data_IF_622962600988
#
_entry.id   IF_622962600988
#
_cell.length_a   1.000
_cell.length_b   1.000
_cell.length_c   1.000
_cell.angle_alpha   90.00
_cell.angle_beta   90.00
_cell.angle_gamma   90.00
#
_symmetry.space_group_name_H-M   'P 1'
#
loop_
_entity.id
_entity.type
_entity.pdbx_description
1 polymer ?
#
# COMPACT_ATOMS: atom_id res chain seq x y z
N UNK A 1 15.38 -9.61 19.73
CA UNK A 1 16.27 -8.87 20.30
C UNK A 1 16.04 -8.24 21.80
N UNK A 2 15.92 -7.30 22.18
CA UNK A 2 15.30 -7.10 23.56
C UNK A 2 14.94 -7.93 24.39
N UNK A 3 13.76 -8.57 24.02
CA UNK A 3 13.13 -9.25 25.52
C UNK A 3 14.57 -10.78 25.96
N UNK A 4 15.44 -11.53 24.92
CA UNK A 4 16.55 -12.32 24.98
C UNK A 4 17.14 -11.06 26.18
N UNK A 5 17.69 -10.09 26.02
CA UNK A 5 18.57 -8.94 26.60
C UNK A 5 18.17 -8.53 27.79
N UNK A 6 16.48 -8.49 27.97
CA UNK A 6 16.07 -8.49 29.34
C UNK A 6 15.79 -9.53 30.46
N UNK A 7 16.20 -10.90 29.35
CA UNK A 7 16.53 -11.87 30.20
C UNK A 7 17.85 -12.20 30.52
N UNK A 8 18.77 -11.45 30.36
CA UNK A 8 20.41 -11.11 30.81
C UNK A 8 21.29 -12.40 29.96
N UNK A 9 20.36 -12.75 28.52
CA UNK A 9 21.14 -13.22 27.49
C UNK A 9 21.66 -12.91 26.36
N UNK A 10 23.13 -12.87 26.79
CA UNK A 10 23.93 -11.80 25.29
C UNK A 10 23.87 -13.16 23.88
N UNK A 11 23.34 -11.88 22.64
CA UNK A 11 23.59 -12.76 21.34
C UNK A 11 25.01 -13.62 21.53
N UNK A 12 25.25 -14.67 20.47
CA UNK A 12 26.58 -15.16 20.71
C UNK A 12 26.69 -15.16 18.97
N UNK A 13 27.54 -15.39 18.65
CA UNK A 13 28.44 -14.94 17.30
C UNK A 13 27.79 -16.77 16.83
N UNK A 14 27.42 -16.80 15.26
CA UNK A 14 27.19 -17.83 14.12
C UNK A 14 28.39 -17.67 12.96
N UNK A 15 28.93 -18.36 12.84
CA UNK A 15 29.19 -18.95 11.36
C UNK A 15 28.49 -19.00 10.61
N UNK A 16 28.93 -19.22 9.04
CA UNK A 16 28.25 -19.66 7.83
C UNK A 16 26.71 -19.70 7.40
N UNK A 17 26.29 -18.16 8.43
CA UNK A 17 25.00 -17.51 8.28
C UNK A 17 24.45 -17.03 6.86
N UNK A 18 23.47 -17.74 6.50
CA UNK A 18 22.59 -17.63 5.48
C UNK A 18 21.34 -17.29 5.60
N UNK A 19 20.59 -16.41 5.12
CA UNK A 19 19.14 -16.16 4.62
C UNK A 19 18.53 -17.37 3.16
N UNK A 20 17.56 -18.14 3.58
CA UNK A 20 17.06 -18.51 2.63
C UNK A 20 15.59 -17.91 2.38
N UNK A 21 15.44 -16.83 0.77
CA UNK A 21 14.23 -16.07 0.66
C UNK A 21 12.99 -17.36 1.22
N UNK A 22 11.95 -16.54 1.28
CA UNK A 22 10.66 -17.13 1.57
C UNK A 22 10.86 -18.87 2.14
N UNK A 23 11.96 -18.78 3.01
CA UNK A 23 11.75 -20.22 3.72
C UNK A 23 11.89 -19.87 5.29
N UNK A 24 13.42 -19.03 5.60
CA UNK A 24 14.15 -19.52 6.53
C UNK A 24 15.29 -18.68 6.83
N UNK A 25 16.48 -19.02 7.57
CA UNK A 25 18.09 -18.78 7.70
C UNK A 25 18.12 -20.17 8.60
N UNK A 26 19.90 -20.38 7.64
CA UNK A 26 20.34 -21.17 8.54
C UNK A 26 21.70 -20.45 8.99
N UNK A 27 22.69 -21.41 9.94
CA UNK A 27 24.09 -20.73 10.58
C UNK A 27 24.57 -21.87 10.81
N UNK A 28 25.56 -22.09 11.46
CA UNK A 28 26.74 -23.00 12.57
C UNK A 28 27.24 -22.32 13.36
N UNK A 29 26.87 -23.07 14.83
CA UNK A 29 27.54 -22.29 15.69
C UNK A 29 28.55 -23.68 16.68
N UNK A 30 29.23 -23.51 17.20
CA UNK A 30 30.07 -24.94 17.60
C UNK A 30 30.14 -26.39 17.12
N UNK A 31 29.98 -26.34 15.57
CA UNK A 31 30.23 -27.49 14.50
C UNK A 31 28.21 -27.86 13.82
N UNK A 32 28.05 -27.79 14.81
CA UNK A 32 26.21 -27.62 15.08
C UNK A 32 25.72 -26.75 13.96
N UNK A 33 24.59 -27.37 13.47
CA UNK A 33 23.86 -26.79 12.37
C UNK A 33 22.65 -26.31 12.74
N UNK A 34 22.53 -24.55 12.90
CA UNK A 34 21.20 -24.43 13.19
C UNK A 34 20.22 -23.67 11.74
N UNK A 35 18.90 -24.34 11.98
CA UNK A 35 17.96 -23.63 11.21
C UNK A 35 16.71 -22.83 11.94
N UNK A 36 16.26 -21.81 10.92
CA UNK A 36 14.95 -21.45 11.79
C UNK A 36 14.09 -21.25 9.98
N UNK A 37 12.88 -21.37 10.83
CA UNK A 37 12.14 -20.83 9.36
C UNK A 37 10.76 -21.01 9.61
N UNK A 38 9.87 -21.04 8.13
CA UNK A 38 8.93 -21.14 8.34
C UNK A 38 7.49 -22.50 8.57
N UNK A 39 6.90 -23.06 9.29
CA UNK A 39 6.12 -24.52 9.89
C UNK A 39 6.71 -25.50 8.51
N UNK A 40 6.24 -25.09 7.62
CA UNK A 40 6.61 -25.95 6.23
C UNK A 40 7.77 -25.98 5.67
N UNK A 41 8.51 -24.78 5.92
CA UNK A 41 10.08 -25.19 5.39
C UNK A 41 10.99 -25.98 6.31
N UNK A 42 10.13 -25.97 7.69
CA UNK A 42 11.06 -27.00 9.18
C UNK A 42 10.34 -28.20 8.97
N UNK A 43 8.98 -28.70 8.92
CA UNK A 43 8.77 -29.95 8.09
C UNK A 43 9.53 -30.62 7.10
N UNK A 44 10.45 -30.13 6.33
CA UNK A 44 10.75 -30.56 5.14
C UNK A 44 12.19 -31.02 5.36
N UNK A 45 12.73 -30.63 6.47
CA UNK A 45 13.77 -30.51 7.10
C UNK A 45 13.86 -31.25 8.64
N UNK A 46 12.77 -30.95 9.02
CA UNK A 46 13.09 -31.94 10.90
C UNK A 46 12.10 -32.73 11.05
N UNK A 47 11.43 -33.58 11.67
CA UNK A 47 10.93 -34.14 12.40
C UNK A 47 10.22 -33.38 13.26
N UNK A 48 9.16 -32.53 13.12
CA UNK A 48 8.39 -31.52 13.44
C UNK A 48 7.19 -32.43 14.58
N UNK A 49 7.47 -32.28 16.50
CA UNK A 49 6.20 -32.67 16.66
C UNK A 49 4.84 -32.12 16.77
N UNK A 50 3.98 -33.10 16.38
CA UNK A 50 2.21 -32.52 16.74
C UNK A 50 1.97 -31.80 16.91
N UNK A 51 2.39 -31.52 18.49
CA UNK A 51 2.01 -30.67 19.60
C UNK A 51 2.12 -29.07 18.95
N UNK A 52 3.57 -29.33 18.54
CA UNK A 52 3.95 -28.40 18.27
C UNK A 52 2.88 -27.56 16.97
N UNK A 53 3.06 -28.37 15.74
CA UNK A 53 2.11 -28.31 14.79
C UNK A 53 0.79 -27.54 14.96
N UNK A 54 0.46 -28.27 15.89
CA UNK A 54 -1.51 -27.69 16.79
C UNK A 54 -0.87 -26.14 17.83
N UNK A 55 0.06 -26.67 17.94
CA UNK A 55 0.15 -24.98 18.57
C UNK A 55 0.98 -23.70 17.65
N UNK A 56 1.32 -24.33 16.50
CA UNK A 56 1.75 -22.84 15.29
C UNK A 56 0.39 -22.95 14.56
N UNK A 57 -0.66 -23.53 14.44
CA UNK A 57 -2.04 -23.47 13.86
C UNK A 57 -2.95 -22.94 15.00
N UNK A 58 -2.79 -22.78 15.91
CA UNK A 58 -3.26 -21.97 17.18
C UNK A 58 -2.62 -20.41 16.79
N UNK A 59 -1.64 -20.26 16.66
CA UNK A 59 -0.91 -19.12 16.68
C UNK A 59 -1.03 -18.49 15.35
N UNK A 60 -1.20 -19.09 14.34
CA UNK A 60 -1.44 -18.75 12.71
C UNK A 60 -3.25 -18.12 12.94
N UNK A 61 -3.79 -18.91 13.57
CA UNK A 61 -5.31 -18.41 14.00
C UNK A 61 -5.45 -17.49 14.67
N UNK A 62 -4.51 -16.67 15.66
CA UNK A 62 -4.43 -15.73 16.09
C UNK A 62 -3.94 -14.22 15.38
N UNK A 63 -3.63 -14.67 14.24
CA UNK A 63 -2.32 -13.65 13.39
C UNK A 63 -1.28 -13.43 13.29
N UNK A 64 -0.64 -14.50 14.46
CA UNK A 64 0.78 -14.63 14.66
C UNK A 64 1.28 -15.63 13.09
N UNK A 65 2.66 -15.35 13.08
CA UNK A 65 3.63 -16.48 11.80
C UNK A 65 4.36 -16.75 12.70
N UNK A 66 4.17 -18.10 13.25
CA UNK A 66 4.79 -19.24 13.80
C UNK A 66 6.69 -19.69 13.11
N UNK A 67 7.48 -19.43 13.61
CA UNK A 67 8.83 -19.76 13.14
C UNK A 67 9.51 -20.83 14.29
N UNK A 68 10.01 -21.97 13.51
CA UNK A 68 10.55 -23.01 14.20
C UNK A 68 11.66 -22.71 14.20
N UNK A 69 12.82 -23.35 14.75
CA UNK A 69 14.19 -23.33 15.43
C UNK A 69 14.40 -24.54 15.54
N UNK A 70 15.86 -25.18 14.83
CA UNK A 70 15.89 -26.84 15.41
C UNK A 70 17.88 -26.49 15.40
N UNK A 71 18.32 -27.26 15.59
CA UNK A 71 20.03 -27.82 15.90
C UNK A 71 19.96 -29.07 16.11
N UNK A 72 20.87 -29.31 14.75
CA UNK A 72 21.21 -30.72 14.07
C UNK A 72 19.83 -31.60 13.59
N UNK A 73 19.30 -31.30 13.35
CA UNK A 73 17.59 -31.46 13.59
C UNK A 73 16.82 -31.67 14.35
N UNK A 74 17.24 -31.66 15.36
CA UNK A 74 16.31 -31.24 16.62
C UNK A 74 15.58 -30.16 16.74
N UNK A 75 14.35 -30.02 16.73
CA UNK A 75 13.54 -28.86 17.29
C UNK A 75 13.74 -28.27 18.73
N UNK A 76 14.30 -26.98 18.78
CA UNK A 76 14.49 -26.45 19.98
C UNK A 76 13.24 -25.66 20.53
N UNK A 77 12.37 -25.49 19.76
CA UNK A 77 11.00 -24.48 19.79
C UNK A 77 10.55 -23.93 18.99
N UNK A 78 9.64 -22.75 19.21
CA UNK A 78 8.74 -22.21 18.12
C UNK A 78 8.75 -20.71 18.50
N UNK A 79 9.37 -19.96 17.95
CA UNK A 79 9.01 -18.29 18.41
C UNK A 79 7.63 -17.76 17.25
N UNK A 80 6.53 -16.82 18.04
CA UNK A 80 5.54 -16.25 17.05
C UNK A 80 6.07 -15.24 17.00
N UNK A 81 6.04 -14.51 15.72
CA UNK A 81 6.13 -13.33 14.66
C UNK A 81 4.73 -12.88 14.88
N UNK A 82 4.10 -11.55 15.45
CA UNK A 82 2.93 -11.03 15.25
C UNK A 82 3.36 -9.34 14.66
N UNK A 83 3.02 -8.79 13.41
CA UNK A 83 3.23 -7.76 13.28
C UNK A 83 1.74 -6.78 14.17
N UNK A 84 2.54 -5.95 15.26
CA UNK A 84 1.30 -5.72 16.05
C UNK A 84 0.78 -4.09 15.44
N UNK A 85 -0.82 -4.02 15.28
CA UNK A 85 -1.57 -3.03 14.57
C UNK A 85 -0.91 -1.45 15.25
N UNK A 86 -0.34 -0.61 14.60
CA UNK A 86 0.20 0.68 15.49
C UNK A 86 -0.88 0.91 16.35
N UNK A 87 -0.82 1.74 17.58
CA UNK A 87 -1.58 2.03 18.51
C UNK A 87 -3.00 3.55 18.12
N UNK A 88 -2.32 4.04 17.36
CA UNK A 88 -3.15 5.22 16.37
C UNK A 88 -3.59 5.08 15.06
N UNK A 89 -3.51 3.70 14.78
CA UNK A 89 -4.38 3.14 13.30
C UNK A 89 -6.17 2.73 13.82
N UNK A 90 -6.14 2.16 14.98
CA UNK A 90 -7.90 2.40 15.04
C UNK A 90 -8.66 3.69 15.25
N UNK A 91 -7.81 4.48 15.86
CA UNK A 91 -8.40 5.85 16.09
C UNK A 91 -8.50 6.02 14.80
N UNK A 92 -7.46 6.53 13.79
CA UNK A 92 -7.32 7.22 12.67
C UNK A 92 -8.40 6.48 11.74
N UNK A 93 -8.34 5.26 11.77
CA UNK A 93 -9.65 4.02 10.89
C UNK A 93 -10.78 4.55 11.34
N UNK A 94 -11.18 5.33 12.34
CA UNK A 94 -12.74 5.58 13.54
C UNK A 94 -12.76 6.70 12.53
N UNK A 95 -11.47 7.85 12.75
CA UNK A 95 -12.13 9.17 12.15
C UNK A 95 -11.83 9.42 10.95
N UNK A 96 -11.77 8.38 9.93
CA UNK A 96 -11.64 8.29 8.67
C UNK A 96 -13.33 7.85 7.92
N UNK A 97 -13.61 6.88 9.35
CA UNK A 97 -15.01 6.31 9.07
C UNK A 97 -16.02 7.71 8.90
N UNK A 98 -15.62 8.69 10.17
CA UNK A 98 -16.25 9.49 10.24
C UNK A 98 -16.52 10.33 9.47
N UNK A 99 -15.92 10.44 8.77
CA UNK A 99 -15.59 11.60 7.82
C UNK A 99 -16.50 11.12 6.22
N UNK A 100 -17.33 9.91 6.29
CA UNK A 100 -17.56 8.94 5.50
C UNK A 100 -16.81 8.44 4.62
N UNK A 101 -15.11 8.27 4.58
CA UNK A 101 -14.46 7.43 3.61
C UNK A 101 -14.13 6.16 4.36
N UNK A 102 -14.57 5.27 3.22
CA UNK A 102 -14.43 3.94 3.25
C UNK A 102 -12.78 3.46 3.43
N UNK A 103 -12.46 2.44 4.15
CA UNK A 103 -10.93 2.40 4.73
C UNK A 103 -11.32 0.96 3.98
N UNK A 104 -10.23 0.67 3.09
CA UNK A 104 -9.91 -0.70 2.91
C UNK A 104 -8.35 -1.33 2.98
N UNK A 105 -8.05 -2.10 3.42
CA UNK A 105 -6.63 -2.59 3.54
C UNK A 105 -6.16 -3.91 2.08
N UNK A 106 -4.91 -3.30 1.85
CA UNK A 106 -4.33 -4.40 1.24
C UNK A 106 -3.05 -4.45 1.72
N UNK A 107 -2.97 -5.93 1.29
CA UNK A 107 -1.85 -6.59 2.43
C UNK A 107 -1.20 -7.83 1.27
N UNK A 108 -0.33 -8.09 1.28
CA UNK A 108 0.53 -9.68 0.92
C UNK A 108 0.24 -10.51 1.93
N UNK A 109 -0.27 -10.29 2.83
CA UNK A 109 -0.41 -11.79 4.08
C UNK A 109 -1.26 -12.45 3.58
N UNK A 110 -1.15 -13.57 4.57
CA UNK A 110 -2.28 -14.36 4.51
C UNK A 110 -3.52 -13.87 4.95
N UNK A 111 -4.79 -14.76 4.41
CA UNK A 111 -5.82 -13.94 4.73
C UNK A 111 -6.22 -14.12 5.77
N UNK A 112 -5.90 -15.44 6.67
CA UNK A 112 -6.41 -15.22 8.26
C UNK A 112 -5.57 -13.96 9.05
N UNK A 113 -4.65 -14.20 8.80
CA UNK A 113 -3.47 -12.99 9.51
C UNK A 113 -3.86 -11.69 9.30
N UNK A 114 -4.17 -11.24 7.81
CA UNK A 114 -4.93 -9.95 7.42
C UNK A 114 -6.15 -9.53 7.99
N UNK A 115 -7.49 -10.84 7.83
CA UNK A 115 -8.46 -10.56 8.76
C UNK A 115 -8.51 -10.10 10.16
N UNK A 116 -7.58 -10.86 11.11
CA UNK A 116 -7.44 -10.32 12.29
C UNK A 116 -6.98 -9.43 12.41
N UNK A 117 -5.99 -8.44 11.56
CA UNK A 117 -5.30 -7.32 11.87
C UNK A 117 -6.41 -6.16 11.44
N UNK A 118 -7.16 -6.53 10.10
CA UNK A 118 -8.26 -5.38 9.83
C UNK A 118 -9.20 -5.11 10.65
N UNK A 119 -9.47 -6.55 11.72
CA UNK A 119 -10.60 -5.96 12.48
C UNK A 119 -10.15 -5.52 13.53
N UNK A 120 -8.49 -5.92 14.11
CA UNK A 120 -8.08 -5.01 15.65
C UNK A 120 -8.10 -3.45 14.57
N UNK A 121 -7.80 -3.20 13.22
CA UNK A 121 -7.77 -1.81 12.92
C UNK A 121 -8.83 -1.56 13.09
N UNK A 122 -9.97 -1.85 12.99
CA UNK A 122 -11.49 -1.60 12.39
C UNK A 122 -12.08 -1.34 11.00
N UNK A 123 -11.15 -1.67 9.70
CA UNK A 123 -11.39 -1.55 9.04
C UNK A 123 -12.66 -1.93 8.00
N UNK A 124 -13.51 -1.42 6.91
CA UNK A 124 -14.48 -1.69 6.50
C UNK A 124 -14.35 -2.83 5.29
N UNK A 125 -13.09 -2.94 5.25
CA UNK A 125 -12.84 -4.46 3.94
C UNK A 125 -11.07 -4.74 4.02
N UNK A 126 -10.69 -6.40 3.70
CA UNK A 126 -9.37 -6.77 3.96
C UNK A 126 -9.51 -7.23 2.33
N UNK A 127 -8.36 -7.06 2.14
CA UNK A 127 -7.82 -7.83 0.13
C UNK A 127 -6.76 -8.32 0.69
N UNK A 128 -6.28 -9.40 0.95
CA UNK A 128 -5.32 -10.49 1.25
C UNK A 128 -4.68 -11.06 0.35
N UNK A 129 -3.41 -11.24 0.26
CA UNK A 129 -2.64 -12.51 -0.52
C UNK A 129 -2.03 -11.35 -2.05
N UNK A 130 -2.32 -10.37 -1.76
CA UNK A 130 -2.14 -9.34 -3.03
C UNK A 130 -0.34 -9.44 -2.81
N UNK A 131 -0.11 -9.35 -4.16
CA UNK A 131 1.30 -9.56 -4.67
C UNK A 131 2.04 -7.77 -4.95
N UNK A 132 3.00 -7.31 -4.98
CA UNK A 132 2.78 -6.25 -5.12
C UNK A 132 2.39 -5.35 -6.45
N UNK A 133 2.63 -6.12 -7.36
CA UNK A 133 2.04 -5.65 -8.85
C UNK A 133 0.34 -5.45 -8.79
N UNK A 134 -0.04 -6.15 -7.87
CA UNK A 134 -1.89 -6.93 -7.97
C UNK A 134 -2.56 -5.60 -7.21
N UNK A 135 -1.70 -5.02 -6.23
CA UNK A 135 -2.20 -3.37 -5.31
C UNK A 135 -2.67 -2.90 -6.09
N UNK A 136 -1.97 -2.03 -7.01
CA UNK A 136 -2.37 -0.72 -8.55
C UNK A 136 -3.67 -1.19 -9.15
N UNK A 137 -4.13 -3.38 -8.91
CA UNK A 137 -5.22 -3.33 -9.48
C UNK A 137 -6.59 -3.41 -8.86
N UNK A 138 -6.36 -3.77 -7.63
CA UNK A 138 -7.23 -3.50 -6.48
C UNK A 138 -7.75 -2.08 -6.60
N UNK A 139 -6.57 -0.75 -6.55
CA UNK A 139 -6.97 0.11 -6.82
C UNK A 139 -7.69 0.47 -7.86
N UNK A 140 -7.27 0.49 -9.27
CA UNK A 140 -8.01 0.49 -10.35
C UNK A 140 -9.80 0.33 -10.24
N UNK A 141 -9.97 -1.14 -9.43
CA UNK A 141 -10.86 -1.53 -9.07
C UNK A 141 -11.79 -0.76 -8.27
N UNK A 142 -11.21 -0.42 -6.71
CA UNK A 142 -12.17 0.69 -6.16
C UNK A 142 -12.24 1.97 -7.20
N UNK A 143 -11.46 2.56 -7.85
CA UNK A 143 -12.10 3.84 -8.67
C UNK A 143 -12.97 3.55 -9.20
N UNK A 144 -13.37 2.26 -9.60
CA UNK A 144 -14.57 2.20 -10.95
C UNK A 144 -16.00 2.47 -9.95
N UNK A 145 -15.61 2.49 -8.71
CA UNK A 145 -17.14 3.34 -7.40
C UNK A 145 -16.53 4.54 -6.40
N UNK A 146 -15.64 4.83 -6.71
CA UNK A 146 -15.66 6.50 -6.20
C UNK A 146 -13.93 6.52 -6.30
N UNK A 147 -13.38 8.02 -5.82
CA UNK A 147 -12.34 8.41 -5.80
C UNK A 147 -11.53 7.22 -4.93
N UNK A 148 -9.89 7.36 -4.38
CA UNK A 148 -9.27 6.51 -4.17
C UNK A 148 -7.84 6.97 -3.54
N UNK A 149 -7.89 7.50 -2.31
CA UNK A 149 -6.57 7.89 -1.78
C UNK A 149 -5.80 6.41 -1.35
N UNK A 150 -4.86 6.50 -2.05
CA UNK A 150 -3.67 4.91 -1.49
C UNK A 150 -2.60 5.52 -0.46
N UNK A 151 -2.50 4.58 0.95
CA UNK A 151 -1.85 5.20 1.82
C UNK A 151 -0.74 3.93 1.65
N UNK A 152 0.76 4.12 1.53
CA UNK A 152 1.81 3.19 2.18
C UNK A 152 2.94 3.92 2.22
N UNK A 153 4.24 3.13 2.74
CA UNK A 153 5.43 3.60 3.12
C UNK A 153 6.35 2.78 1.98
N UNK A 154 6.17 2.38 1.52
CA UNK A 154 7.12 1.02 0.65
C UNK A 154 7.25 1.07 -0.48
N UNK A 155 8.70 0.57 -1.01
CA UNK A 155 8.76 0.52 -2.35
C UNK A 155 7.74 0.11 -3.24
N UNK A 156 7.40 -1.19 -2.67
CA UNK A 156 6.10 -2.16 -3.07
C UNK A 156 5.26 -1.42 -3.53
N UNK A 157 4.82 -0.10 -2.78
CA UNK A 157 3.46 0.53 -3.04
C UNK A 157 3.48 1.72 -3.66
N UNK A 158 4.46 2.05 -4.17
CA UNK A 158 5.08 2.98 -5.78
C UNK A 158 3.94 2.82 -6.77
N UNK A 159 3.76 1.72 -7.27
CA UNK A 159 2.78 1.38 -8.43
C UNK A 159 1.18 1.61 -8.01
N UNK A 160 1.11 1.26 -7.05
CA UNK A 160 -0.36 1.63 -6.24
C UNK A 160 -0.38 3.35 -5.70
N UNK A 161 0.37 3.66 -5.34
CA UNK A 161 0.73 5.56 -4.93
C UNK A 161 -0.05 6.24 -6.24
N UNK A 162 1.13 5.57 -7.28
CA UNK A 162 1.18 6.33 -8.72
C UNK A 162 -0.30 6.43 -9.23
N UNK A 163 -0.83 5.17 -9.26
CA UNK A 163 -2.36 4.57 -9.46
C UNK A 163 -3.73 5.05 -9.32
N UNK A 164 -3.26 5.73 -7.72
CA UNK A 164 -4.75 6.23 -7.15
C UNK A 164 -4.79 7.45 -7.75
N UNK A 165 -6.16 8.11 -7.34
CA UNK A 165 -6.39 9.55 -7.56
C UNK A 165 -5.73 10.67 -6.72
N UNK A 166 -4.96 9.97 -5.38
CA UNK A 166 -3.89 10.74 -4.11
C UNK A 166 -3.34 9.42 -4.02
N UNK A 167 -2.08 9.65 -3.93
CA UNK A 167 -0.98 9.08 -3.59
C UNK A 167 -0.48 9.34 -1.93
N UNK A 168 -0.36 8.76 -1.35
CA UNK A 168 0.11 9.24 0.26
C UNK A 168 1.00 8.22 0.96
N UNK A 169 2.17 8.86 0.98
CA UNK A 169 3.66 8.41 1.59
C UNK A 169 3.77 8.67 3.24
N UNK A 170 3.71 7.65 3.86
CA UNK A 170 3.63 7.61 5.21
C UNK A 170 4.72 7.60 5.95
N UNK A 171 5.49 8.32 6.74
CA UNK A 171 6.67 7.72 7.44
C UNK A 171 8.04 8.69 6.52
N UNK A 172 9.60 8.50 6.93
CA UNK A 172 10.57 8.97 5.88
C UNK A 172 10.69 7.65 5.40
N UNK A 173 9.65 7.25 4.66
CA UNK A 173 9.98 6.10 3.10
C UNK A 173 11.09 6.41 2.16
N UNK A 174 11.17 5.28 1.82
CA UNK A 174 11.97 5.39 0.44
C UNK A 174 11.81 6.68 -0.54
N UNK A 175 12.86 7.30 -1.32
CA UNK A 175 13.24 8.52 -2.08
C UNK A 175 11.68 7.85 -3.21
N UNK A 176 12.00 6.45 -3.19
CA UNK A 176 11.17 6.29 -4.45
C UNK A 176 9.60 6.32 -3.80
N UNK A 177 8.95 5.73 -2.74
CA UNK A 177 7.66 6.05 -2.18
C UNK A 177 7.41 7.71 -2.03
N UNK A 178 8.55 8.44 -1.90
CA UNK A 178 8.23 9.99 -1.84
C UNK A 178 7.94 10.79 -3.24
N UNK A 179 8.91 10.17 -4.27
CA UNK A 179 8.26 10.55 -5.49
C UNK A 179 7.09 9.93 -6.27
N UNK A 180 6.76 8.77 -5.83
CA UNK A 180 5.32 8.40 -6.38
C UNK A 180 3.94 8.81 -6.06
N UNK A 181 4.22 10.12 -4.62
CA UNK A 181 3.08 10.30 -3.93
C UNK A 181 2.85 11.60 -4.01
N UNK A 182 1.59 12.25 -4.32
CA UNK A 182 1.11 13.46 -4.02
C UNK A 182 1.42 14.17 -2.65
N UNK A 183 1.40 13.38 -1.41
CA UNK A 183 1.70 13.92 -0.30
C UNK A 183 2.22 12.92 0.73
N UNK A 184 3.54 13.81 1.20
CA UNK A 184 4.70 13.18 1.99
C UNK A 184 4.16 13.29 3.22
N UNK A 185 3.77 12.01 4.33
CA UNK A 185 3.49 12.50 5.85
C UNK A 185 4.85 12.18 6.35
N UNK A 186 5.72 12.81 7.13
CA UNK A 186 7.11 12.88 7.50
C UNK A 186 7.20 11.77 8.89
N UNK A 187 5.61 11.82 9.59
CA UNK A 187 6.11 10.69 10.57
C UNK A 187 4.92 9.75 10.63
N UNK A 188 5.51 8.26 10.86
CA UNK A 188 5.30 7.18 10.46
C UNK A 188 3.47 6.91 11.53
N UNK A 189 2.75 8.12 11.17
CA UNK A 189 1.65 7.27 12.01
C UNK A 189 0.37 7.77 10.80
N UNK A 190 -0.51 7.11 11.17
CA UNK A 190 -1.93 6.71 10.22
C UNK A 190 -2.89 7.76 10.68
N UNK A 191 -2.65 8.38 11.92
CA UNK A 191 -3.47 9.65 12.26
C UNK A 191 -2.90 11.18 11.94
N UNK A 192 -2.29 11.10 10.71
CA UNK A 192 -1.73 12.15 10.64
C UNK A 192 -2.42 11.91 8.72
N UNK A 193 -3.03 11.10 8.41
CA UNK A 193 -3.64 10.76 7.13
C UNK A 193 -5.45 12.22 7.26
N UNK A 194 -6.05 11.48 8.35
CA UNK A 194 -7.37 12.47 8.77
C UNK A 194 -6.89 13.95 9.14
N UNK A 195 -6.02 14.11 9.83
CA UNK A 195 -5.15 15.66 9.67
C UNK A 195 -5.45 16.25 8.10
N UNK A 196 -4.43 15.61 7.43
CA UNK A 196 -4.04 16.04 5.88
C UNK A 196 -5.00 16.73 4.97
N UNK A 197 -6.05 15.47 5.25
CA UNK A 197 -7.42 15.55 4.73
C UNK A 197 -8.15 16.59 5.39
N UNK A 198 -8.04 17.12 6.52
CA UNK A 198 -8.87 18.26 7.22
C UNK A 198 -8.28 19.60 6.85
N UNK A 199 -6.95 20.21 6.65
CA UNK A 199 -5.69 21.09 6.12
C UNK A 199 -6.64 21.12 4.98
N UNK A 200 -6.45 19.69 4.11
CA UNK A 200 -6.48 20.32 2.51
C UNK A 200 -8.30 20.86 2.68
N UNK A 201 -9.19 20.40 3.53
CA UNK A 201 -10.53 21.07 3.60
C UNK A 201 -10.60 22.36 3.63
N UNK A 202 -9.67 22.84 4.94
CA UNK A 202 -9.62 24.17 5.46
C UNK A 202 -9.23 25.41 4.85
N UNK A 203 -7.93 25.02 3.94
CA UNK A 203 -7.09 25.27 2.66
C UNK A 203 -7.88 25.78 2.09
N UNK A 204 -8.78 24.85 1.30
CA UNK A 204 -9.88 25.26 -0.30
C UNK A 204 -10.71 25.92 0.37
N UNK A 205 -11.29 26.18 1.82
CA UNK A 205 -12.50 26.89 2.44
C UNK A 205 -12.01 28.15 1.93
N UNK A 206 -10.71 28.36 2.67
CA UNK A 206 -9.92 29.70 2.62
C UNK A 206 -9.56 30.11 1.38
N UNK A 207 -9.31 29.56 0.31
CA UNK A 207 -9.26 29.45 -1.18
C UNK A 207 -10.40 30.78 -1.46
N UNK A 208 -11.50 30.05 -1.16
CA UNK A 208 -12.86 30.65 -2.32
C UNK A 208 -13.20 31.65 -0.92
N UNK A 209 -13.16 31.83 0.15
CA UNK A 209 -13.14 32.65 1.19
C UNK A 209 -12.52 34.10 0.18
N UNK A 210 -10.88 33.80 0.19
CA UNK A 210 -10.23 34.87 -0.24
C UNK A 210 -10.88 35.13 -1.49
N UNK A 211 -11.09 34.23 -2.55
CA UNK A 211 -11.60 34.73 -4.28
C UNK A 211 -13.43 35.37 -4.01
N UNK A 212 -13.60 34.86 -3.22
CA UNK A 212 -15.12 35.49 -2.82
C UNK A 212 -15.06 37.28 -2.36
N UNK A 213 -14.12 37.10 -1.59
CA UNK A 213 -13.64 38.94 -1.03
C UNK A 213 -13.01 39.50 -2.13
N UNK A 214 -12.20 39.00 -2.75
CA UNK A 214 -11.37 39.67 -4.12
C UNK A 214 -12.37 39.83 -5.28
N UNK A 215 -13.05 38.85 -5.49
CA UNK A 215 -14.44 39.40 -6.24
C UNK A 215 -15.55 40.65 -6.29
N UNK A 216 -15.90 39.90 -4.56
CA UNK A 216 -17.08 41.14 -4.42
C UNK A 216 -16.47 42.56 -4.67
N UNK A 217 -15.28 42.99 -3.99
CA UNK A 217 -14.68 44.49 -4.34
C UNK A 217 -14.82 44.38 -5.99
N UNK A 218 -14.44 43.95 -6.62
CA UNK A 218 -14.51 44.51 -8.26
C UNK A 218 -15.43 44.56 -8.44
N UNK A 219 -16.78 43.37 -8.32
CA UNK A 219 -18.31 43.65 -9.03
C UNK A 219 -18.89 45.03 -8.47
N UNK A 220 -18.36 45.37 -7.37
CA UNK A 220 -18.75 46.46 -7.28
C UNK A 220 -18.37 47.82 -6.94
N UNK A 221 -16.89 47.81 -6.68
CA UNK A 221 -16.02 48.91 -7.42
C UNK A 221 -15.91 49.16 -9.05
N UNK A 222 -15.86 48.39 -9.84
CA UNK A 222 -16.00 48.43 -11.67
C UNK A 222 -17.03 49.51 -11.57
N UNK A 223 -18.30 49.31 -11.46
CA UNK A 223 -19.59 49.69 -12.34
C UNK A 223 -19.52 50.83 -11.54
N UNK A 224 -19.41 51.31 -10.09
CA UNK A 224 -19.12 52.68 -9.46
C UNK A 224 -17.91 53.54 -10.31
N UNK A 225 -16.40 52.99 -10.29
CA UNK A 225 -15.52 53.66 -11.17
C UNK A 225 -16.01 54.04 -12.54
N UNK A 226 -16.91 53.15 -13.21
CA UNK A 226 -17.35 53.24 -14.83
C UNK A 226 -18.34 54.48 -14.47
N UNK A 227 -18.80 54.83 -13.29
CA UNK A 227 -20.18 56.06 -13.24
C UNK A 227 -21.71 55.54 -13.76
N UNK A 228 -21.83 54.39 -13.33
CA UNK A 228 -22.97 53.82 -13.67
C UNK A 228 -24.05 53.95 -12.94
N UNK A 229 -24.03 54.44 -11.53
CA UNK A 229 -24.31 55.05 -10.56
C UNK A 229 -24.74 56.63 -10.65
N UNK A 230 -23.80 57.38 -11.24
CA UNK A 230 -23.62 58.80 -11.58
C UNK A 230 -24.89 59.81 -11.82
N UNK A 231 -26.13 59.32 -12.68
CA UNK A 231 -27.35 59.48 -13.44
C UNK A 231 -28.44 59.14 -12.80
N UNK A 232 -28.38 58.18 -11.87
CA UNK A 232 -29.57 57.19 -10.91
C UNK A 232 -29.31 58.27 -9.34
N UNK A 233 -28.18 57.89 -8.36
CA UNK A 233 -27.77 58.47 -7.12
C UNK A 233 -26.63 59.41 -7.13
N UNK A 234 -26.41 60.33 -8.44
CA UNK A 234 -25.08 61.09 -8.15
C UNK A 234 -24.16 60.65 -7.80
N UNK A 235 -23.80 59.46 -7.28
CA UNK A 235 -22.89 58.86 -6.53
C UNK A 235 -21.21 58.79 -7.67
N UNK A 236 -20.44 59.61 -7.32
CA UNK A 236 -19.12 59.65 -7.85
C UNK A 236 -17.74 58.82 -7.39
N UNK A 237 -16.94 58.10 -7.76
CA UNK A 237 -15.81 57.12 -6.73
C UNK A 237 -14.46 58.43 -6.57
N UNK A 238 -14.39 58.83 -5.63
CA UNK A 238 -13.70 59.42 -4.96
C UNK A 238 -12.14 58.31 -5.33
N UNK A 239 -10.91 58.95 -6.38
CA UNK A 239 -9.83 58.05 -6.28
C UNK A 239 -9.19 57.13 -5.32
N UNK A 240 -9.50 58.19 -3.51
CA UNK A 240 -8.67 57.72 -2.89
C UNK A 240 -9.81 56.97 -2.02
N UNK A 241 -11.00 56.50 -2.10
CA UNK A 241 -11.25 55.08 -1.61
C UNK A 241 -11.53 53.96 -2.63
N UNK A 242 -11.24 53.88 -3.88
CA UNK A 242 -10.89 52.97 -4.68
C UNK A 242 -9.30 52.43 -4.34
N UNK A 243 -8.57 53.48 -4.21
CA UNK A 243 -7.15 53.42 -3.74
C UNK A 243 -7.45 52.28 -2.06
N UNK A 244 -8.16 52.82 -1.29
CA UNK A 244 -8.07 52.16 0.55
C UNK A 244 -9.10 51.05 -0.01
N UNK A 245 -10.26 50.86 -0.86
CA UNK A 245 -10.55 49.59 -1.00
C UNK A 245 -9.21 48.35 -1.42
N UNK A 246 -8.60 48.62 -2.30
CA UNK A 246 -7.60 47.68 -2.43
C UNK A 246 -6.84 47.26 -1.67
N UNK A 247 -6.14 48.09 -0.35
CA UNK A 247 -5.65 48.27 0.62
C UNK A 247 -6.27 47.45 1.26
N UNK A 248 -7.80 47.47 1.66
CA UNK A 248 -8.54 46.93 2.75
C UNK A 248 -8.43 44.96 1.75
N UNK A 249 -8.64 45.38 0.97
CA UNK A 249 -9.16 43.41 0.19
C UNK A 249 -7.35 43.16 -0.06
N UNK A 250 -6.56 43.85 0.27
CA UNK A 250 -5.06 43.08 -0.22
C UNK A 250 -5.16 42.47 1.91
N UNK A 251 -5.03 43.57 2.97
CA UNK A 251 -5.07 42.97 3.84
C UNK A 251 -6.52 42.24 4.52
N UNK A 252 -7.45 42.00 4.11
CA UNK A 252 -8.40 41.00 4.14
C UNK A 252 -7.92 40.04 3.86
N UNK A 253 -7.20 39.30 2.23
CA UNK A 253 -7.00 38.05 2.15
C UNK A 253 -6.12 37.65 3.17
N UNK A 254 -4.87 38.89 3.58
CA UNK A 254 -3.94 38.03 4.60
C UNK A 254 -3.87 37.78 5.45
N UNK A 255 -5.18 38.49 6.26
CA UNK A 255 -5.37 38.44 7.52
C UNK A 255 -6.75 36.83 7.48
N UNK A 256 -7.40 36.28 6.45
CA UNK A 256 -7.95 35.54 6.54
C UNK A 256 -7.01 34.74 5.94
N UNK A 257 -6.05 34.11 5.17
CA UNK A 257 -5.02 33.46 4.88
C UNK A 257 -4.55 32.95 6.51
N UNK A 258 -3.91 33.82 7.06
CA UNK A 258 -3.44 33.66 8.59
C UNK A 258 -3.78 33.01 9.70
N UNK A 259 -5.25 32.55 9.14
CA UNK A 259 -6.48 32.07 10.14
C UNK A 259 -5.98 30.44 9.85
N UNK A 260 -5.28 30.16 9.08
CA UNK A 260 -4.86 28.82 9.02
C UNK A 260 -3.70 28.50 9.94
N UNK A 261 -3.40 29.30 10.46
CA UNK A 261 -1.94 28.53 11.55
C UNK A 261 -2.58 28.42 13.01
N UNK A 262 -3.88 28.64 13.36
CA UNK A 262 -5.07 28.97 14.26
C UNK A 262 -5.86 27.45 14.47
N UNK A 263 -5.37 27.05 13.01
CA UNK A 263 -6.54 25.74 12.69
C UNK A 263 -5.95 24.16 13.56
N UNK A 264 -7.04 23.93 14.16
CA UNK A 264 -6.54 22.59 14.68
C UNK A 264 -7.06 21.19 14.10
N UNK A 265 -5.65 20.54 13.64
CA UNK A 265 -5.84 19.64 12.94
C UNK A 265 -6.19 18.09 13.37
N UNK A 266 -6.07 18.19 14.28
CA UNK A 266 -6.57 16.92 15.25
C UNK A 266 -8.43 17.32 15.97
N UNK A 267 -8.95 18.21 15.70
CA UNK A 267 -10.32 18.34 16.13
C UNK A 267 -11.06 18.10 15.23
N UNK A 268 -11.38 16.62 15.37
CA UNK A 268 -12.62 16.55 14.17
C UNK A 268 -14.22 16.60 14.67
N UNK A 269 -14.43 17.65 15.15
CA UNK A 269 -15.73 17.99 15.90
C UNK A 269 -16.36 18.28 14.98
N UNK A 270 -15.61 19.08 13.52
CA UNK A 270 -16.19 20.37 12.75
C UNK A 270 -15.80 19.05 11.30
N UNK A 271 -16.03 17.93 11.21
CA UNK A 271 -15.70 17.14 10.30
C UNK A 271 -16.71 16.93 9.34
N UNK A 272 -17.34 17.65 7.94
CA UNK A 272 -18.52 17.11 7.71
C UNK A 272 -18.82 15.20 6.65
N UNK A 273 -19.10 14.80 6.74
CA UNK A 273 -19.35 13.47 6.38
C UNK A 273 -19.75 13.57 5.07
N UNK A 274 -19.02 12.42 4.17
CA UNK A 274 -18.96 12.49 2.82
C UNK A 274 -19.90 11.59 2.71
N UNK A 275 -21.02 11.13 1.44
CA UNK A 275 -21.83 10.05 1.21
C UNK A 275 -20.94 9.01 1.29
N UNK A 276 -21.32 7.43 2.07
CA UNK A 276 -20.44 6.68 2.12
C UNK A 276 -20.73 5.77 0.81
N UNK A 277 -19.70 5.29 0.01
CA UNK A 277 -19.74 4.83 -1.19
C UNK A 277 -19.79 3.56 -0.82
N UNK A 278 -21.02 2.20 -1.25
CA UNK A 278 -20.82 0.92 -1.55
C UNK A 278 -19.35 0.02 -2.11
N UNK A 279 -18.70 -0.40 -1.04
CA UNK A 279 -17.41 -1.23 -1.81
C UNK A 279 -18.13 -2.04 -2.67
N UNK A 280 -17.37 -2.73 -3.74
CA UNK A 280 -17.70 -3.66 -4.17
C UNK A 280 -17.17 -4.84 -3.64
N UNK A 281 -17.57 -6.21 -3.22
CA UNK A 281 -16.87 -7.03 -2.82
C UNK A 281 -15.63 -7.52 -3.61
N UNK A 282 -14.54 -7.21 -3.14
CA UNK A 282 -13.21 -7.29 -3.95
C UNK A 282 -12.72 -8.36 -2.95
N UNK A 283 -13.53 -9.87 -3.16
CA UNK A 283 -12.94 -11.12 -2.73
C UNK A 283 -11.16 -10.77 -3.13
N UNK A 284 -9.71 -11.17 -2.09
CA UNK A 284 -9.03 -11.98 -2.58
C UNK A 284 -8.58 -12.73 -3.85
N UNK A 285 -8.32 -12.07 -4.56
CA UNK A 285 -8.14 -12.87 -6.04
C UNK A 285 -7.38 -14.53 -4.88
N UNK A 286 -8.16 -15.48 -5.07
CA UNK A 286 -7.84 -16.81 -4.42
C UNK A 286 -5.95 -16.52 -5.09
N UNK A 287 -5.04 -16.68 -4.41
CA UNK A 287 -3.92 -16.70 -4.72
C UNK A 287 -3.30 -16.45 -6.18
N UNK A 288 -3.18 -15.93 -7.02
CA UNK A 288 -2.87 -15.73 -8.62
C UNK A 288 -2.14 -16.99 -8.97
N UNK A 289 -2.74 -18.06 -9.48
CA UNK A 289 -1.83 -19.27 -9.84
C UNK A 289 -0.61 -19.39 -10.51
N UNK A 290 0.17 -19.42 -9.29
CA UNK A 290 1.54 -19.31 -10.24
C UNK A 290 2.52 -20.35 -10.63
N UNK A 291 2.51 -20.03 -12.24
CA UNK A 291 3.12 -21.92 -12.27
C UNK A 291 4.81 -20.69 -12.85
N UNK A 292 5.94 -21.79 -12.73
CA UNK A 292 6.99 -21.79 -12.65
C UNK A 292 7.68 -22.55 -13.74
N UNK A 293 7.73 -22.42 -15.25
CA UNK A 293 8.49 -22.98 -16.08
C UNK A 293 10.00 -22.82 -16.03
N UNK A 294 10.85 -24.10 -16.10
CA UNK A 294 12.01 -24.13 -16.93
C UNK A 294 12.34 -24.28 -18.00
N UNK A 295 13.25 -23.28 -18.46
CA UNK A 295 13.28 -22.65 -20.25
C UNK A 295 14.51 -23.36 -20.41
N UNK A 296 15.11 -23.62 -21.34
CA UNK A 296 16.56 -23.62 -21.78
C UNK A 296 16.65 -23.43 -23.25
N UNK A 297 17.97 -22.48 -23.46
CA UNK A 297 17.67 -21.47 -25.01
C UNK A 297 17.90 -20.18 -24.60
N UNK A 298 17.71 -19.41 -23.74
CA UNK A 298 17.45 -18.16 -23.80
C UNK A 298 18.81 -17.95 -22.79
N UNK A 299 19.42 -16.94 -23.54
CA UNK A 299 20.91 -16.60 -23.67
C UNK A 299 21.09 -14.86 -23.24
N UNK A 300 20.04 -13.95 -23.52
CA UNK A 300 19.91 -12.34 -23.61
C UNK A 300 18.50 -11.95 -22.97
N UNK A 301 18.75 -10.59 -22.54
CA UNK A 301 17.37 -9.54 -22.27
C UNK A 301 16.79 -9.12 -23.13
N UNK A 302 17.05 -9.89 -24.98
CA UNK A 302 15.79 -9.97 -26.01
C UNK A 302 15.47 -11.52 -26.10
N UNK A 303 15.54 -12.38 -25.73
CA UNK A 303 14.95 -13.73 -25.13
C UNK A 303 14.20 -13.51 -24.58
N UNK A 304 14.51 -12.99 -23.17
CA UNK A 304 13.40 -12.51 -21.99
C UNK A 304 12.04 -11.77 -22.47
N UNK A 305 12.26 -10.78 -22.98
CA UNK A 305 11.10 -10.14 -23.99
C UNK A 305 10.49 -10.59 -24.79
N UNK A 306 11.00 -11.75 -25.33
CA UNK A 306 10.24 -12.45 -26.60
C UNK A 306 9.83 -13.72 -26.15
N UNK A 307 10.26 -14.43 -25.20
CA UNK A 307 9.45 -15.65 -24.17
C UNK A 307 8.46 -14.82 -23.62
N UNK A 308 8.83 -13.94 -22.72
CA UNK A 308 7.47 -13.01 -22.33
C UNK A 308 6.07 -13.05 -22.39
N UNK A 309 6.54 -11.83 -24.40
CA UNK A 309 5.39 -11.53 -25.09
C UNK A 309 4.97 -12.69 -25.42
N UNK A 310 5.42 -14.14 -25.65
CA UNK A 310 4.80 -14.59 -26.24
C UNK A 310 4.07 -15.60 -24.95
N UNK A 311 3.93 -15.80 -23.81
CA UNK A 311 3.31 -16.10 -22.75
C UNK A 311 2.14 -15.31 -22.02
N UNK A 312 2.19 -13.97 -22.59
CA UNK A 312 1.30 -12.75 -22.10
C UNK A 312 0.59 -12.67 -23.30
N UNK A 313 0.50 -13.06 -24.63
CA UNK A 313 -0.53 -13.46 -25.51
C UNK A 313 -1.22 -14.82 -25.35
N UNK A 314 -0.94 -15.94 -24.10
CA UNK A 314 -2.19 -17.08 -24.18
C UNK A 314 -3.07 -16.37 -23.71
N UNK A 315 -4.12 -16.62 -23.55
CA UNK A 315 -5.33 -16.57 -23.17
C UNK A 315 -5.51 -17.30 -21.80
N UNK A 316 -6.01 -16.99 -20.30
CA UNK A 316 -5.93 -17.41 -19.07
C UNK A 316 -4.62 -16.81 -18.39
N UNK A 317 -3.62 -15.92 -19.07
CA UNK A 317 -2.12 -15.68 -18.57
C UNK A 317 -2.65 -14.10 -18.21
N UNK A 318 -2.09 -13.73 -16.62
CA UNK A 318 -2.60 -12.26 -16.21
C UNK A 318 -1.04 -11.38 -16.73
N UNK A 319 0.06 -12.33 -16.66
CA UNK A 319 1.54 -11.89 -16.62
C UNK A 319 2.17 -12.55 -16.77
N UNK A 320 3.71 -12.80 -17.30
CA UNK A 320 4.43 -13.40 -17.49
C UNK A 320 6.13 -12.18 -17.42
N UNK A 321 7.28 -13.21 -16.46
CA UNK A 321 8.49 -13.06 -16.47
C UNK A 321 9.18 -13.92 -16.48
N UNK A 322 10.42 -13.61 -17.50
CA UNK A 322 11.14 -14.18 -17.40
C UNK A 322 12.58 -14.10 -17.48
N UNK A 323 13.65 -15.11 -16.97
CA UNK A 323 14.58 -14.78 -16.59
C UNK A 323 15.90 -15.76 -17.47
N UNK A 324 16.27 -15.23 -18.13
CA UNK A 324 17.74 -15.48 -18.75
C UNK A 324 18.79 -17.20 -17.64
N UNK A 325 19.35 -15.78 -16.71
CA UNK A 325 20.21 -15.87 -16.18
C UNK A 325 19.81 -17.31 -14.59
N UNK A 326 18.16 -17.05 -14.52
CA UNK A 326 17.84 -18.46 -14.02
C UNK A 326 16.81 -19.62 -14.63
N UNK A 327 17.45 -18.99 -15.97
CA UNK A 327 16.83 -20.41 -16.85
C UNK A 327 15.43 -20.27 -16.59
N UNK A 328 14.32 -19.80 -16.20
CA UNK A 328 12.95 -20.27 -15.99
C UNK A 328 12.00 -18.78 -16.47
N UNK A 329 11.03 -19.11 -16.62
CA UNK A 329 9.78 -17.94 -16.73
C UNK A 329 8.44 -18.10 -15.61
N UNK A 330 8.56 -17.35 -14.81
CA UNK A 330 7.31 -17.49 -14.56
C UNK A 330 5.47 -17.16 -14.70
N UNK A 331 5.02 -17.71 -14.47
CA UNK A 331 3.64 -17.12 -15.72
C UNK A 331 2.57 -16.98 -14.46
N UNK A 332 1.99 -15.97 -14.28
CA UNK A 332 0.97 -15.46 -13.27
C UNK A 332 -0.64 -15.58 -14.29
N UNK A 333 -1.44 -16.97 -13.53
CA UNK A 333 -2.57 -16.94 -14.54
C UNK A 333 -3.72 -16.40 -14.17
N UNK A 334 -4.94 -16.13 -14.45
CA UNK A 334 -6.14 -15.27 -14.41
C UNK A 334 -6.90 -16.66 -13.12
N UNK A 335 -7.60 -15.74 -11.97
CA UNK A 335 -8.32 -16.41 -11.35
C UNK A 335 -9.15 -17.56 -11.72
N UNK A 336 -9.52 -17.64 -12.83
CA UNK A 336 -10.61 -18.17 -13.65
C UNK A 336 -10.24 -19.09 -14.44
N UNK A 337 -8.94 -19.17 -14.31
CA UNK A 337 -7.62 -20.29 -15.29
C UNK A 337 -7.69 -21.62 -14.99
N UNK A 338 -7.89 -22.39 -15.68
CA UNK A 338 -7.52 -24.05 -15.66
C UNK A 338 -5.73 -24.30 -15.94
N UNK A 339 -5.34 -24.48 -15.07
CA UNK A 339 -3.91 -24.89 -14.75
C UNK A 339 -3.74 -25.63 -15.73
N UNK A 340 -4.12 -26.64 -15.30
CA UNK A 340 -4.29 -28.02 -16.14
C UNK A 340 -4.15 -28.36 -17.93
N UNK A 341 -4.77 -27.13 -17.85
CA UNK A 341 -5.52 -26.77 -19.24
C UNK A 341 -4.52 -26.04 -20.08
N UNK A 342 -3.85 -25.04 -19.25
CA UNK A 342 -2.89 -23.93 -19.82
C UNK A 342 -1.58 -24.74 -20.09
N UNK A 343 -0.68 -25.82 -19.03
CA UNK A 343 0.92 -26.26 -19.37
C UNK A 343 0.46 -26.69 -20.65
N UNK A 344 0.08 -27.13 -21.56
CA UNK A 344 0.10 -27.40 -22.77
C UNK A 344 0.81 -26.31 -23.68
N UNK A 345 -0.44 -25.37 -23.17
CA UNK A 345 -0.33 -24.31 -24.20
C UNK A 345 0.50 -23.38 -24.35
N UNK A 346 1.18 -23.60 -23.13
CA UNK A 346 2.45 -22.19 -22.40
C UNK A 346 3.28 -23.24 -23.05
N UNK A 347 3.73 -24.28 -22.84
CA UNK A 347 4.87 -25.32 -23.35
C UNK A 347 4.81 -24.91 -25.10
N UNK A 348 3.72 -25.38 -25.45
CA UNK A 348 4.12 -24.97 -27.26
C UNK A 348 4.16 -23.48 -28.07
N UNK A 349 3.58 -22.75 -27.31
CA UNK A 349 3.73 -21.20 -27.51
C UNK A 349 5.24 -20.69 -26.69
N UNK A 350 6.49 -21.76 -26.28
CA UNK A 350 7.59 -21.36 -26.12
C UNK A 350 8.35 -22.06 -26.75
N UNK A 351 7.75 -23.27 -27.19
CA UNK A 351 8.72 -24.11 -28.53
C UNK A 351 8.46 -23.37 -29.40
N UNK A 352 7.58 -23.14 -29.91
CA UNK A 352 7.17 -22.36 -30.93
C UNK A 352 8.16 -21.08 -31.38
N UNK A 353 8.68 -20.47 -30.56
CA UNK A 353 9.80 -19.78 -29.98
C UNK A 353 11.11 -19.87 -30.18
N UNK A 354 11.53 -21.11 -30.38
CA UNK A 354 12.93 -21.97 -30.91
C UNK A 354 13.55 -21.86 -29.32
N UNK A 355 12.80 -22.67 -27.92
CA UNK A 355 13.11 -22.65 -26.87
C UNK A 355 12.82 -23.95 -26.21
N UNK A 356 13.25 -24.37 -25.36
CA UNK A 356 12.69 -25.67 -24.81
C UNK A 356 12.04 -26.03 -22.99
N UNK A 357 11.21 -25.76 -23.02
CA UNK A 357 10.45 -26.25 -22.11
C UNK A 357 10.52 -27.98 -21.26
N UNK A 358 11.83 -27.70 -19.84
CA UNK A 358 12.34 -28.89 -19.56
C UNK A 358 11.30 -29.50 -18.37
N UNK A 359 10.61 -28.85 -17.91
CA UNK A 359 9.04 -28.45 -16.89
C UNK A 359 8.56 -27.71 -16.31
N UNK A 360 7.74 -28.00 -15.41
CA UNK A 360 6.95 -27.00 -14.46
C UNK A 360 7.38 -27.26 -13.35
N UNK A 361 8.16 -26.23 -12.27
CA UNK A 361 8.05 -26.64 -10.91
C UNK A 361 6.70 -26.04 -10.59
N UNK A 362 6.77 -27.03 -8.88
CA UNK A 362 5.11 -27.02 -8.00
C UNK A 362 5.46 -25.59 -7.49
#
# INVERSE_FOLDING_TARGET
>A
MQYALDKGRKAQDVSDFAALPGNGLTAKRDGALLLGGSVKYMQGQCNVPESLLAAAEKLSGEGKTPLLFSRDGAILGMMAVADTVKDDSPEAVAELRKMGIRVVMITGDNPRTAQAVGQAAGVDQVVAGVLPDGKADVVRRLQKVGRVAMVGDGINDAPALTCADVGIAIGAGTDIAMDAADVVLMNSRLSDVPAAIRLSRATLRNIHENLFWAFCYNVIGIPLAAGVFISLLGWKLNPMFGAAAMSLSSFCVVSNALRLNLFRLRDGRHDRALHPVTLPNIAAQPGAKVLTMRIDGMMCAHCEARVKAALEAVDGVQSAAASHDAGTAVVTLKADADENALKPLLKAVVEENDYEVKGFDK
#
